data_IF_654865343900
#
_entry.id   IF_654865343900
#
_cell.length_a   1.000
_cell.length_b   1.000
_cell.length_c   1.000
_cell.angle_alpha   90.00
_cell.angle_beta   90.00
_cell.angle_gamma   90.00
#
_symmetry.space_group_name_H-M   'P 1'
#
loop_
_entity.id
_entity.type
_entity.pdbx_description
1 polymer ?
#
# COMPACT_ATOMS: atom_id res chain seq x y z
N UNK A 1 -2.35 10.96 -16.14
CA UNK A 1 -2.93 10.32 -15.01
C UNK A 1 -5.00 9.76 -15.07
N UNK A 2 -4.97 8.65 -14.50
CA UNK A 2 -6.38 8.11 -14.66
C UNK A 2 -7.10 8.39 -13.82
N UNK A 3 -6.72 8.83 -12.72
CA UNK A 3 -7.94 9.31 -11.78
C UNK A 3 -7.43 10.71 -11.19
N UNK A 4 -7.00 11.70 -12.03
CA UNK A 4 -6.72 13.39 -11.52
C UNK A 4 -6.19 13.25 -10.07
N UNK A 5 -5.38 12.28 -9.04
CA UNK A 5 -4.86 12.21 -8.11
C UNK A 5 -3.73 13.24 -7.81
N UNK A 6 -3.59 14.51 -7.60
CA UNK A 6 -2.75 15.25 -7.03
C UNK A 6 -2.14 14.91 -5.77
N UNK A 7 -0.71 14.38 -5.57
CA UNK A 7 -0.06 14.04 -4.27
C UNK A 7 0.68 15.01 -4.39
N UNK A 8 0.61 16.21 -3.27
CA UNK A 8 2.04 17.23 -3.34
C UNK A 8 2.49 16.95 -2.34
N UNK A 9 2.49 16.20 -1.78
CA UNK A 9 3.61 15.43 -0.50
C UNK A 9 4.67 14.83 -1.54
N UNK A 10 5.79 15.12 -0.64
CA UNK A 10 6.99 14.03 -1.03
C UNK A 10 7.03 12.78 -0.88
N UNK A 11 6.20 12.59 -0.04
CA UNK A 11 5.59 11.49 0.57
C UNK A 11 4.24 10.95 0.88
N UNK A 12 4.11 9.63 0.63
CA UNK A 12 2.74 8.92 0.41
C UNK A 12 2.71 8.41 1.81
N UNK A 13 1.13 7.73 2.01
CA UNK A 13 0.75 7.15 2.72
C UNK A 13 -0.13 8.21 3.58
N UNK A 14 -0.71 7.84 4.73
CA UNK A 14 -2.40 8.58 5.69
C UNK A 14 -2.10 9.68 6.10
N UNK A 15 -0.52 9.72 5.85
CA UNK A 15 0.15 10.95 6.87
C UNK A 15 -0.70 12.36 6.12
N UNK A 16 -0.93 11.97 4.78
CA UNK A 16 -1.25 13.09 4.09
C UNK A 16 -2.53 13.91 3.62
N UNK A 17 -3.56 12.94 4.82
CA UNK A 17 -4.74 13.29 5.02
C UNK A 17 -4.99 14.75 6.22
N UNK A 18 -3.43 14.70 6.88
CA UNK A 18 -3.49 15.75 7.75
C UNK A 18 -3.44 17.18 7.02
N UNK A 19 -2.64 17.25 5.75
CA UNK A 19 -2.46 18.18 5.54
C UNK A 19 -3.38 19.09 4.36
N UNK A 20 -4.36 20.10 5.09
CA UNK A 20 -5.36 20.36 3.72
C UNK A 20 -4.98 20.63 2.71
N UNK A 21 -5.85 20.28 1.71
CA UNK A 21 -5.46 20.78 0.09
C UNK A 21 -4.59 19.64 -0.58
N UNK A 22 -3.96 18.71 0.13
CA UNK A 22 -2.16 17.96 -0.10
C UNK A 22 -3.10 17.27 -1.09
N UNK A 23 -4.48 16.37 -1.06
CA UNK A 23 -4.79 15.41 -1.87
C UNK A 23 -6.27 15.93 -2.34
N UNK A 24 -6.44 15.85 -3.77
CA UNK A 24 -7.84 15.73 -4.19
C UNK A 24 -7.83 14.33 -5.80
N UNK A 25 -9.12 13.65 -5.76
CA UNK A 25 -9.98 13.37 -4.22
C UNK A 25 -9.57 12.22 -3.32
N UNK A 26 -9.99 12.65 -2.33
CA UNK A 26 -9.39 11.90 -0.72
C UNK A 26 -9.67 10.33 -1.26
N UNK A 27 -11.19 10.37 -1.22
CA UNK A 27 -11.77 9.03 -1.51
C UNK A 27 -10.91 8.24 -2.72
N UNK A 28 -10.70 8.67 -3.86
CA UNK A 28 -9.78 7.84 -4.67
C UNK A 28 -8.50 7.31 -4.36
N UNK A 29 -7.86 8.57 -3.26
CA UNK A 29 -6.33 7.91 -2.37
C UNK A 29 -6.68 7.17 -1.21
N UNK A 30 -7.13 7.04 -0.82
CA UNK A 30 -7.78 5.86 0.58
C UNK A 30 -8.56 4.46 -0.64
N UNK A 31 -8.94 4.59 -1.48
CA UNK A 31 -9.03 3.17 -2.14
C UNK A 31 -8.07 2.70 -3.03
N UNK A 32 -7.19 3.43 -3.70
CA UNK A 32 -5.42 3.47 -4.32
C UNK A 32 -4.63 2.75 -3.49
N UNK A 33 -4.74 3.32 -1.63
CA UNK A 33 -4.30 2.76 -0.23
C UNK A 33 -4.58 1.27 -0.16
N UNK A 34 -5.61 1.07 -0.09
CA UNK A 34 -6.35 0.08 0.52
C UNK A 34 -6.27 -0.99 -0.59
N UNK A 35 -6.18 -0.68 -1.63
CA UNK A 35 -6.02 -1.54 -3.02
C UNK A 35 -4.82 -2.13 -2.90
N UNK A 36 -3.73 -1.09 -3.09
CA UNK A 36 -2.02 -1.48 -2.91
C UNK A 36 -2.19 -2.53 -1.65
N UNK A 37 -2.60 -2.17 -0.48
CA UNK A 37 -2.30 -2.59 0.69
C UNK A 37 -2.71 -4.40 0.66
N UNK A 38 -3.95 -4.68 -0.01
CA UNK A 38 -4.44 -5.49 -0.18
C UNK A 38 -3.50 -6.54 -1.09
N UNK A 39 -3.04 -5.86 -2.21
CA UNK A 39 -2.39 -6.65 -3.40
C UNK A 39 -1.34 -6.83 -2.84
N UNK A 40 -0.69 -6.62 -2.07
CA UNK A 40 0.80 -6.33 -1.33
C UNK A 40 0.79 -7.20 -0.23
N UNK A 41 -0.56 -7.79 0.19
CA UNK A 41 -0.45 -8.37 1.68
C UNK A 41 -1.25 -10.02 1.11
N UNK A 42 -1.79 -10.08 0.02
CA UNK A 42 -2.12 -11.44 -0.36
C UNK A 42 -1.03 -11.71 -1.33
N UNK A 43 -0.50 -11.54 -2.21
CA UNK A 43 1.16 -11.12 -2.54
C UNK A 43 2.04 -11.79 -1.43
N UNK A 44 2.50 -11.21 -0.57
CA UNK A 44 3.06 -12.06 0.53
C UNK A 44 2.58 -13.21 1.01
N UNK A 45 1.22 -13.51 1.34
CA UNK A 45 0.36 -14.37 2.40
C UNK A 45 0.74 -15.77 0.97
N UNK A 46 0.70 -15.44 -0.42
CA UNK A 46 0.61 -16.51 -1.85
C UNK A 46 2.53 -16.77 -1.84
N UNK A 47 3.11 -15.94 -1.74
CA UNK A 47 4.23 -16.03 -2.20
C UNK A 47 5.53 -16.32 -0.71
N UNK A 48 5.29 -15.86 0.07
CA UNK A 48 5.71 -16.81 1.19
C UNK A 48 5.69 -18.30 1.69
N UNK A 49 7.18 -18.44 0.94
CA UNK A 49 7.25 -20.23 1.47
C UNK A 49 7.14 -20.23 3.44
N UNK A 50 6.53 -21.14 3.75
CA UNK A 50 6.11 -21.43 5.01
C UNK A 50 7.50 -21.38 6.22
N UNK A 51 7.22 -20.83 6.86
CA UNK A 51 8.35 -20.61 8.03
C UNK A 51 9.27 -21.84 8.34
N UNK A 52 8.47 -23.01 8.47
CA UNK A 52 8.76 -24.24 8.88
C UNK A 52 9.59 -24.81 7.75
N UNK A 53 9.04 -24.78 6.32
CA UNK A 53 10.25 -25.38 5.61
C UNK A 53 11.54 -24.77 5.24
N UNK A 54 11.31 -23.25 5.56
CA UNK A 54 12.39 -22.92 5.86
C UNK A 54 13.79 -22.41 6.89
N UNK A 55 12.87 -23.21 8.18
CA UNK A 55 14.06 -23.63 9.10
C UNK A 55 14.49 -24.72 8.50
N UNK A 56 13.51 -26.04 8.37
CA UNK A 56 14.06 -27.24 8.03
C UNK A 56 15.09 -27.27 6.64
N UNK A 57 15.32 -26.79 6.16
CA UNK A 57 16.22 -26.25 5.28
C UNK A 57 17.73 -25.47 5.73
N UNK A 58 17.50 -24.63 6.33
CA UNK A 58 18.45 -24.14 6.96
C UNK A 58 19.46 -25.03 8.35
N UNK A 59 18.65 -25.73 8.81
CA UNK A 59 19.49 -26.83 9.68
C UNK A 59 20.13 -28.02 8.64
#
# INVERSE_FOLDING_TARGET
>A
MWVGAKLMAPHGGLFVLLIPGAITPVLGYLLAIVAGTLVAGLAYAFLKRPEAEVIAKAA
#
